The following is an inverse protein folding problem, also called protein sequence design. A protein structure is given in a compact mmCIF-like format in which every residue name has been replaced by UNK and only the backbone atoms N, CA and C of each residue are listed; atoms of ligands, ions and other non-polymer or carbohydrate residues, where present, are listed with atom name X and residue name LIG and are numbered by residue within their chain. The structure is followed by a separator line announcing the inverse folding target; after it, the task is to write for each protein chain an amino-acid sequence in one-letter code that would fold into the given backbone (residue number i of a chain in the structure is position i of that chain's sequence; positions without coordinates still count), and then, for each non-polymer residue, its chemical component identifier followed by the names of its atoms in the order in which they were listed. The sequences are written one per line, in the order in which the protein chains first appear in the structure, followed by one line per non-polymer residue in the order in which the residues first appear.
data_IF_057249024899
#
_entry.id   IF_057249024899
#
_cell.length_a   1.000
_cell.length_b   1.000
_cell.length_c   1.000
_cell.angle_alpha   90.00
_cell.angle_beta   90.00
_cell.angle_gamma   90.00
#
_symmetry.space_group_name_H-M   'P 1'
#
loop_
_entity.id
_entity.type
_entity.pdbx_description
1 polymer ?
#
# COMPACT_ATOMS: atom_id res chain seq x y z
N UNK A 1 -3.00 3.61 21.70
CA UNK A 1 -3.25 2.97 20.52
C UNK A 1 -3.60 1.52 20.59
N UNK A 2 -4.60 0.85 19.32
CA UNK A 2 -4.69 -0.11 19.32
C UNK A 2 -3.63 -1.18 18.89
N UNK A 3 -3.89 -2.57 19.52
CA UNK A 3 -2.75 -3.31 19.59
C UNK A 3 -3.38 -4.21 18.27
N UNK A 4 -2.49 -4.79 17.19
CA UNK A 4 -2.61 -5.17 16.08
C UNK A 4 -3.72 -6.87 16.82
N UNK A 5 -4.69 -6.84 16.37
CA UNK A 5 -5.46 -8.51 16.71
C UNK A 5 -6.32 -9.23 15.59
N UNK A 6 -5.65 -10.63 15.48
CA UNK A 6 -6.47 -11.27 14.46
C UNK A 6 -7.40 -11.14 13.82
N UNK A 7 -8.75 -10.81 14.65
CA UNK A 7 -9.98 -10.11 14.18
C UNK A 7 -10.67 -8.97 13.01
N UNK A 8 -9.21 -8.31 13.39
CA UNK A 8 -8.78 -7.12 12.62
C UNK A 8 -8.23 -7.22 11.43
N UNK A 9 -7.58 -8.52 11.02
CA UNK A 9 -7.10 -8.67 9.65
C UNK A 9 -8.22 -8.01 8.52
N UNK A 10 -9.24 -8.84 8.68
CA UNK A 10 -9.97 -8.09 7.47
C UNK A 10 -10.27 -6.69 7.10
N UNK A 11 -10.40 -6.14 8.50
CA UNK A 11 -10.04 -4.28 8.19
C UNK A 11 -8.98 -3.89 7.78
N UNK A 12 -7.81 -4.20 8.34
CA UNK A 12 -6.46 -3.93 7.60
C UNK A 12 -6.39 -4.01 6.02
N UNK A 13 -7.06 -5.32 5.67
CA UNK A 13 -6.95 -5.05 4.13
C UNK A 13 -7.79 -4.37 3.45
N UNK A 14 -8.79 -4.27 4.12
CA UNK A 14 -9.88 -3.41 3.47
C UNK A 14 -9.00 -1.74 3.55
N UNK A 15 -8.02 -1.88 4.48
CA UNK A 15 -7.46 -0.07 4.27
C UNK A 15 -6.52 -0.52 3.68
N UNK A 16 -5.92 -1.18 2.94
CA UNK A 16 -5.14 -1.34 2.08
C UNK A 16 -5.72 -1.28 0.50
N UNK A 17 -6.67 -2.10 0.20
CA UNK A 17 -7.63 -1.92 -1.20
C UNK A 17 -8.02 -0.99 -0.95
N UNK A 18 -8.36 0.67 0.10
CA UNK A 18 -8.92 1.92 -0.19
C UNK A 18 -8.04 2.65 -0.37
N UNK A 19 -6.50 2.24 0.34
CA UNK A 19 -5.41 2.95 -0.19
C UNK A 19 -5.38 2.92 -1.19
N UNK A 20 -5.21 2.05 -1.80
CA UNK A 20 -4.54 1.91 -3.15
C UNK A 20 -6.10 2.43 -4.49
N UNK A 21 -6.56 2.40 -3.95
CA UNK A 21 -8.14 2.73 -4.76
C UNK A 21 -7.51 4.65 -4.91
N UNK A 22 -7.64 5.12 -3.68
CA UNK A 22 -6.97 6.44 -3.54
C UNK A 22 -5.74 6.75 -4.57
N UNK A 23 -4.48 6.12 -4.31
CA UNK A 23 -3.50 6.38 -5.04
C UNK A 23 -3.83 6.05 -6.16
N UNK A 24 -4.68 5.66 -6.85
CA UNK A 24 -4.98 5.05 -8.53
C UNK A 24 -5.51 6.42 -9.13
N UNK A 25 -6.77 6.79 -7.79
CA UNK A 25 -7.47 8.17 -8.22
C UNK A 25 -6.87 8.95 -8.28
N UNK A 26 -6.15 9.42 -7.65
CA UNK A 26 -5.13 10.73 -7.77
C UNK A 26 -4.65 11.03 -8.86
N UNK A 27 -3.98 9.92 -9.96
CA UNK A 27 -3.49 9.95 -10.67
C UNK A 27 -4.14 9.84 -11.96
N UNK A 28 -5.47 9.39 -11.87
CA UNK A 28 -6.08 9.52 -12.90
C UNK A 28 -5.51 10.50 -13.80
N UNK A 29 -5.90 10.11 -15.42
CA UNK A 29 -5.54 11.46 -16.24
C UNK A 29 -4.39 11.60 -16.57
N UNK A 30 -3.78 11.68 -15.51
CA UNK A 30 -2.01 11.89 -15.72
C UNK A 30 -0.86 11.05 -16.40
N UNK A 31 0.11 11.56 -16.63
CA UNK A 31 1.46 11.04 -17.27
C UNK A 31 2.39 11.50 -16.27
N UNK A 32 3.38 10.69 -16.70
CA UNK A 32 4.48 10.76 -15.31
C UNK A 32 5.36 12.35 -15.14
N UNK A 33 4.89 13.23 -16.48
CA UNK A 33 5.34 14.41 -16.52
C UNK A 33 4.49 15.39 -15.35
N UNK A 34 3.29 15.29 -15.70
CA UNK A 34 2.21 15.77 -14.74
C UNK A 34 2.47 15.57 -13.12
N UNK A 35 2.40 13.77 -13.10
CA UNK A 35 2.75 13.89 -12.25
C UNK A 35 3.87 14.24 -11.37
N UNK A 36 5.29 14.58 -11.57
CA UNK A 36 6.55 15.51 -11.26
C UNK A 36 6.41 16.86 -11.12
N UNK A 37 5.11 17.46 -11.56
CA UNK A 37 4.55 19.17 -11.42
C UNK A 37 3.61 19.11 -10.54
N UNK A 38 3.26 17.89 -10.08
CA UNK A 38 2.31 18.49 -9.39
C UNK A 38 2.43 17.93 -7.54
N UNK A 39 3.07 18.75 -6.86
CA UNK A 39 3.05 18.60 -5.57
C UNK A 39 2.67 18.19 -4.58
N UNK A 40 1.20 18.62 -4.98
CA UNK A 40 -0.02 18.29 -3.89
C UNK A 40 -0.39 16.90 -4.00
N UNK A 41 -0.87 16.50 -5.55
CA UNK A 41 -0.88 14.77 -6.19
C UNK A 41 0.46 14.19 -5.30
N UNK A 42 1.48 14.50 -5.22
CA UNK A 42 2.26 13.42 -4.68
C UNK A 42 2.58 13.50 -3.50
N UNK A 43 1.67 14.40 -2.41
CA UNK A 43 1.89 14.65 -1.10
C UNK A 43 0.89 13.63 -0.79
N UNK A 44 -0.48 13.17 -1.39
CA UNK A 44 -1.78 12.38 -1.65
C UNK A 44 -1.00 11.21 -1.86
N UNK A 45 -0.31 10.84 -2.93
CA UNK A 45 -0.39 9.46 -3.16
C UNK A 45 0.75 9.10 -2.22
N UNK A 46 1.65 9.25 -1.71
CA UNK A 46 2.87 9.49 -0.32
C UNK A 46 2.45 8.52 0.71
N UNK A 47 1.19 9.36 1.17
CA UNK A 47 0.32 9.18 1.99
C UNK A 47 -0.56 8.06 2.17
N UNK A 48 -0.85 7.99 0.84
CA UNK A 48 -1.62 6.53 0.50
C UNK A 48 -0.86 5.21 0.76
N UNK A 49 0.51 5.41 -0.27
CA UNK A 49 1.53 4.42 -0.21
C UNK A 49 1.95 4.11 1.59
N UNK A 50 2.44 5.32 2.13
CA UNK A 50 2.33 4.77 3.43
C UNK A 50 1.52 4.11 4.37
N UNK A 51 0.05 3.89 4.25
CA UNK A 51 -1.32 3.73 4.82
C UNK A 51 -1.06 1.51 4.36
N UNK A 52 -0.85 1.98 2.60
CA UNK A 52 -0.60 0.17 2.80
C UNK A 52 0.35 -0.61 3.36
N UNK A 53 1.94 0.56 3.32
CA UNK A 53 2.55 -0.26 3.83
C UNK A 53 2.32 -0.71 5.63
N UNK A 54 1.80 0.68 6.11
CA UNK A 54 1.62 0.24 7.52
C UNK A 54 0.24 -0.91 7.51
N UNK A 55 -0.44 -0.69 7.01
CA UNK A 55 -1.63 -2.05 7.03
C UNK A 55 -1.19 -3.25 6.64
N UNK A 56 -0.79 -3.45 5.82
CA UNK A 56 -0.01 -4.86 5.75
C UNK A 56 0.91 -5.38 6.93
N UNK A 57 1.69 -4.01 7.47
CA UNK A 57 2.48 -4.67 8.56
C UNK A 57 1.14 -4.93 9.76
N UNK A 58 0.33 -4.05 10.22
CA UNK A 58 -0.49 -4.75 10.96
C UNK A 58 -1.27 -5.59 10.83
N UNK A 59 -1.59 -6.35 9.37
CA UNK A 59 -2.37 -7.53 9.32
C UNK A 59 -1.33 -8.75 9.73
N UNK A 60 0.25 -8.87 9.10
CA UNK A 60 1.32 -9.65 9.25
C UNK A 60 1.29 -9.38 10.83
N UNK A 61 1.50 -8.75 11.50
CA UNK A 61 1.51 -8.90 13.14
C UNK A 61 0.36 -9.25 14.17
N UNK A 62 -0.91 -9.15 13.13
CA UNK A 62 -2.25 -9.50 13.80
C UNK A 62 -2.16 -10.94 13.74
N UNK A 63 -1.46 -11.71 12.09
CA UNK A 63 -1.80 -13.10 12.29
C UNK A 63 -0.45 -13.37 11.45
N UNK A 64 0.76 -13.90 11.85
CA UNK A 64 1.66 -13.81 11.83
C UNK A 64 1.48 -15.28 10.29
N UNK A 65 1.00 -16.26 10.36
CA UNK A 65 0.81 -17.02 9.46
C UNK A 65 0.53 -16.97 8.03
N UNK A 66 0.30 -15.41 7.83
CA UNK A 66 0.03 -14.51 6.63
C UNK A 66 1.18 -14.42 5.76
N UNK A 67 2.37 -14.91 6.26
CA UNK A 67 3.60 -15.07 5.39
C UNK A 67 3.11 -16.23 4.60
N UNK A 68 2.96 -17.55 5.49
CA UNK A 68 3.24 -19.11 4.74
C UNK A 68 1.68 -18.99 3.78
N UNK A 69 0.55 -18.42 4.37
CA UNK A 69 -1.07 -19.04 3.72
C UNK A 69 -1.05 -17.89 2.81
N UNK A 70 -0.49 -16.64 2.31
CA UNK A 70 -0.79 -15.42 1.22
C UNK A 70 0.76 -15.36 1.21
N UNK A 71 1.81 -15.76 0.45
CA UNK A 71 2.99 -16.07 -0.06
C UNK A 71 2.89 -14.58 -1.09
N UNK A 72 1.55 -14.98 -2.15
CA UNK A 72 1.25 -13.80 -3.08
C UNK A 72 1.74 -12.66 -3.12
N UNK A 73 1.17 -12.40 -1.54
CA UNK A 73 1.45 -10.77 -1.29
C UNK A 73 2.55 -10.16 -0.59
N UNK A 74 3.59 -9.55 -0.94
CA UNK A 74 5.02 -9.01 -0.81
C UNK A 74 4.91 -8.20 0.54
N UNK A 75 4.61 -8.64 1.66
CA UNK A 75 4.54 -7.77 2.52
C UNK A 75 5.39 -7.13 3.42
N UNK A 76 7.02 -7.71 3.04
CA UNK A 76 8.04 -7.13 3.56
C UNK A 76 8.60 -6.14 2.56
N UNK A 77 7.96 -6.22 1.68
CA UNK A 77 8.20 -5.27 0.39
C UNK A 77 7.21 -3.78 0.62
N UNK A 78 6.09 -4.46 0.72
CA UNK A 78 5.01 -3.42 1.52
C UNK A 78 5.54 -2.88 2.44
N UNK A 79 5.70 -3.39 3.52
CA UNK A 79 6.53 -2.26 5.06
C UNK A 79 7.82 -1.80 3.71
N UNK A 80 8.58 -2.21 3.96
CA UNK A 80 9.78 -1.54 3.49
C UNK A 80 9.44 -0.54 3.39
N UNK A 81 8.95 -0.41 1.90
CA UNK A 81 8.57 0.90 1.14
C UNK A 81 7.84 1.69 2.22
N UNK A 82 7.08 1.69 3.16
CA UNK A 82 6.61 2.66 4.01
C UNK A 82 7.70 3.02 4.82
N UNK A 83 8.86 2.45 5.50
CA UNK A 83 9.54 2.70 5.94
C UNK A 83 10.99 3.43 5.48
N UNK A 84 10.75 3.17 4.22
CA UNK A 84 11.79 4.48 3.12
C UNK A 84 11.01 5.90 2.96
N UNK A 85 10.21 5.67 2.61
CA UNK A 85 8.55 6.86 2.44
C UNK A 85 8.86 7.90 3.64
N UNK A 86 9.14 7.02 5.36
CA UNK A 86 8.70 7.88 6.45
C UNK A 86 10.55 8.34 6.72
N UNK A 87 11.40 7.46 6.63
CA UNK A 87 12.59 8.04 6.68
C UNK A 87 13.59 9.21 6.09
N UNK A 88 12.75 9.21 4.67
CA UNK A 88 13.75 9.78 3.12
C UNK A 88 12.67 10.32 3.09
N UNK A 89 11.92 11.04 3.70
CA UNK A 89 10.69 12.07 3.18
C UNK A 89 10.85 13.14 2.06
N UNK A 90 12.59 13.74 2.04
CA UNK A 90 12.74 14.65 1.93
C UNK A 90 13.43 14.16 0.49
N UNK A 91 13.83 13.03 0.02
CA UNK A 91 14.49 12.11 -1.04
C UNK A 91 13.84 11.20 -1.67
N UNK A 92 12.25 10.82 -1.00
CA UNK A 92 11.69 10.10 -2.16
C UNK A 92 11.57 9.82 -3.63
N UNK A 93 11.91 8.91 -4.57
CA UNK A 93 11.85 8.98 -5.58
C UNK A 93 10.84 8.61 -6.03
N UNK A 94 10.35 10.33 -6.98
CA UNK A 94 9.09 10.02 -7.50
C UNK A 94 9.11 9.10 -8.76
N UNK A 95 10.17 8.67 -9.30
CA UNK A 95 9.97 7.73 -10.63
C UNK A 95 9.61 6.20 -10.08
N UNK A 96 10.07 6.21 -8.86
CA UNK A 96 9.87 4.37 -8.07
C UNK A 96 8.32 4.72 -7.78
N UNK A 97 7.76 6.13 -7.28
CA UNK A 97 6.23 5.88 -6.59
C UNK A 97 5.76 6.09 -7.70
N UNK A 98 5.85 6.88 -9.07
CA UNK A 98 4.84 6.47 -10.15
C UNK A 98 4.83 4.96 -10.53
N UNK A 99 5.67 4.33 -10.83
CA UNK A 99 6.08 2.78 -11.11
C UNK A 99 5.31 1.96 -10.49
N UNK A 100 5.20 2.05 -8.91
CA UNK A 100 4.49 1.53 -7.70
C UNK A 100 3.40 1.63 -8.70
N UNK A 101 2.37 2.80 -8.65
CA UNK A 101 1.40 3.25 -8.71
C UNK A 101 0.90 2.65 -10.00
N UNK A 102 1.59 2.85 -11.26
CA UNK A 102 1.57 2.20 -12.20
C UNK A 102 1.16 0.56 -12.64
N UNK A 103 2.38 0.04 -12.03
CA UNK A 103 2.83 -1.16 -12.40
C UNK A 103 2.14 -2.13 -11.16
N UNK A 104 2.54 -1.89 -10.14
CA UNK A 104 2.92 -2.55 -8.73
C UNK A 104 1.26 -2.69 -8.05
N UNK A 105 0.71 -1.75 -7.87
CA UNK A 105 -0.52 -1.61 -7.19
C UNK A 105 -1.53 -2.21 -8.02
N UNK A 106 -1.75 -2.01 -9.44
CA UNK A 106 -3.01 -2.84 -10.38
C UNK A 106 -2.62 -4.52 -9.94
N UNK A 107 -1.67 -4.67 -9.71
CA UNK A 107 -1.36 -5.81 -9.48
C UNK A 107 -1.28 -6.72 -8.48
N UNK A 108 -1.19 -6.04 -7.16
CA UNK A 108 -1.50 -5.73 -5.96
C UNK A 108 -2.96 -6.39 -4.96
N UNK A 109 -3.43 -5.33 -6.35
CA UNK A 109 -5.16 -5.28 -5.84
C UNK A 109 -5.77 -6.52 -5.71
N UNK A 110 -5.93 -6.91 -6.82
CA UNK A 110 -6.59 -8.77 -6.97
C UNK A 110 -5.98 -9.72 -5.77
N UNK A 111 -5.18 -9.67 -5.39
CA UNK A 111 -4.50 -10.47 -4.38
C UNK A 111 -4.80 -10.18 -3.04
N UNK A 112 -4.61 -8.80 -2.89
CA UNK A 112 -5.73 -8.29 -1.49
C UNK A 112 -6.78 -9.12 -1.45
N UNK A 113 -8.05 -8.62 -2.74
CA UNK A 113 -9.35 -8.96 -2.88
C UNK A 113 -9.26 -10.09 -2.60
N UNK A 114 -8.42 -10.82 -3.24
CA UNK A 114 -9.11 -12.48 -3.21
C UNK A 114 -8.30 -13.12 -2.00
N UNK A 115 -7.57 -12.56 -1.00
CA UNK A 115 -7.28 -12.70 0.32
C UNK A 115 -8.15 -12.64 1.31
N UNK A 116 -8.73 -11.53 1.40
CA UNK A 116 -10.12 -10.69 1.89
C UNK A 116 -11.24 -11.95 1.50
N UNK A 117 -11.62 -12.24 0.50
CA UNK A 117 -12.69 -12.78 0.29
C UNK A 117 -12.61 -14.33 0.76
N UNK A 118 -11.23 -14.75 0.94
CA UNK A 118 -11.00 -16.16 1.32
C UNK A 118 -10.77 -16.38 3.36
N UNK A 119 -10.97 -15.28 3.55
CA UNK A 119 -10.69 -15.44 5.15
C UNK A 119 -12.08 -14.71 5.86
N UNK A 120 -12.53 -14.27 4.88
CA UNK A 120 -14.57 -13.41 5.19
C UNK A 120 -15.12 -14.60 5.61
#
# INVERSE_FOLDING_TARGET
MRKAHPARVPEYLQHIIEAIDRATGYVAGMDATAFEQDTRTQDAVIRALEIVGEAANKARVADPTLQDTAPEIPWDVMYGMRNRIVHDYFEVDLDVVWQTIQRDLPELRPRIVQLLARIL
#
